data_IF_981558676285
#
_entry.id   IF_981558676285
#
_cell.length_a   1.000
_cell.length_b   1.000
_cell.length_c   1.000
_cell.angle_alpha   90.00
_cell.angle_beta   90.00
_cell.angle_gamma   90.00
#
_symmetry.space_group_name_H-M   'P 1'
#
loop_
_entity.id
_entity.type
_entity.pdbx_description
1 polymer ?
#
# COMPACT_ATOMS: atom_id res chain seq x y z
N UNK A 1 12.34 -1.53 -1.75
CA UNK A 1 11.66 -2.92 -1.34
C UNK A 1 10.66 -2.76 -0.75
N UNK A 2 9.84 -3.64 -1.46
CA UNK A 2 8.52 -4.52 -0.56
C UNK A 2 8.79 -5.71 0.15
N UNK A 3 8.37 -5.26 1.16
CA UNK A 3 8.24 -6.59 1.88
C UNK A 3 7.10 -6.92 3.14
N UNK A 4 6.74 -7.27 3.51
CA UNK A 4 5.91 -7.58 4.91
C UNK A 4 7.02 -7.28 6.76
N UNK A 5 6.58 -7.59 7.54
CA UNK A 5 7.20 -7.37 8.72
C UNK A 5 8.13 -9.15 8.67
N UNK A 6 7.48 -9.80 8.64
CA UNK A 6 7.92 -11.20 8.47
C UNK A 6 9.03 -11.63 7.65
N UNK A 7 9.18 -10.97 6.30
CA UNK A 7 9.73 -11.14 5.48
C UNK A 7 11.06 -10.08 5.79
N UNK A 8 10.89 -8.58 6.47
CA UNK A 8 11.71 -7.61 6.52
C UNK A 8 12.51 -8.32 7.64
N UNK A 9 12.29 -8.59 8.66
CA UNK A 9 13.03 -9.86 9.71
C UNK A 9 13.97 -10.62 9.34
N UNK A 10 13.05 -11.47 8.40
CA UNK A 10 13.83 -12.81 7.90
C UNK A 10 14.77 -12.29 6.67
N UNK A 11 15.01 -11.24 6.25
CA UNK A 11 15.78 -10.57 5.66
C UNK A 11 16.96 -10.15 5.67
N UNK A 12 16.94 -9.65 7.02
CA UNK A 12 17.48 -9.44 8.29
C UNK A 12 18.82 -10.08 8.90
N UNK A 13 18.14 -11.43 8.95
CA UNK A 13 18.78 -12.60 9.51
C UNK A 13 19.44 -13.60 8.64
N UNK A 14 19.09 -13.04 7.28
CA UNK A 14 19.74 -13.98 6.64
C UNK A 14 21.18 -13.51 5.96
N UNK A 15 20.46 -12.25 5.78
CA UNK A 15 22.16 -11.41 4.97
C UNK A 15 22.92 -11.15 6.15
N UNK A 16 22.60 -11.36 7.21
CA UNK A 16 23.70 -10.62 8.40
C UNK A 16 23.95 -9.22 8.50
N UNK A 17 22.87 -8.31 7.81
CA UNK A 17 23.24 -7.17 7.48
C UNK A 17 22.35 -6.36 8.67
N UNK A 18 22.97 -5.24 8.69
CA UNK A 18 22.03 -4.39 10.14
C UNK A 18 21.00 -3.51 8.77
N UNK A 19 19.83 -2.72 9.19
CA UNK A 19 19.10 -2.04 8.99
C UNK A 19 19.71 -0.92 8.17
N UNK A 20 20.29 -0.44 8.47
CA UNK A 20 21.32 0.79 8.05
C UNK A 20 21.79 -0.14 6.81
N UNK A 21 22.70 -1.30 7.01
CA UNK A 21 22.99 -1.70 5.36
C UNK A 21 22.05 -2.02 4.44
N UNK A 22 21.18 -2.60 4.87
CA UNK A 22 20.10 -2.53 3.85
C UNK A 22 19.64 -1.29 3.39
N UNK A 23 19.25 -0.17 3.97
CA UNK A 23 18.63 1.11 3.65
C UNK A 23 19.97 1.62 3.03
N UNK A 24 21.11 1.73 3.23
CA UNK A 24 22.21 2.15 2.04
C UNK A 24 21.86 1.43 0.65
N UNK A 25 21.25 0.49 0.43
CA UNK A 25 21.50 -0.07 -0.70
C UNK A 25 19.95 0.12 -1.37
N UNK A 26 18.88 0.81 -1.12
CA UNK A 26 17.62 0.98 -1.14
C UNK A 26 17.21 2.39 -1.31
N UNK A 27 16.72 3.19 -2.24
CA UNK A 27 16.00 4.58 -2.06
C UNK A 27 14.68 4.54 -1.20
N UNK A 28 13.86 3.32 -0.96
CA UNK A 28 12.82 3.21 0.08
C UNK A 28 12.92 1.80 0.38
N UNK A 29 12.02 2.03 1.24
CA UNK A 29 11.63 0.70 2.09
C UNK A 29 10.01 0.44 2.37
N UNK A 30 9.39 -0.46 1.73
CA UNK A 30 8.04 -0.23 2.06
C UNK A 30 7.73 -1.35 2.40
N UNK A 31 6.55 -1.39 4.06
CA UNK A 31 6.81 -2.81 4.86
C UNK A 31 5.19 -2.55 5.12
N UNK A 32 4.39 -3.60 4.57
CA UNK A 32 2.88 -3.97 4.99
C UNK A 32 2.87 -4.71 6.03
N UNK A 33 2.21 -3.79 7.22
CA UNK A 33 1.96 -4.50 8.32
C UNK A 33 0.90 -5.26 8.64
N UNK A 34 -0.16 -5.57 7.91
CA UNK A 34 -1.37 -6.74 7.87
C UNK A 34 -2.50 -5.65 8.17
N UNK A 35 -3.61 -5.29 8.97
CA UNK A 35 -4.27 -4.68 9.76
C UNK A 35 -3.87 -3.18 10.38
N UNK A 36 -2.22 -3.05 10.44
CA UNK A 36 -1.64 -2.34 10.84
C UNK A 36 -1.36 -0.75 10.04
N UNK A 37 -1.66 -1.73 8.76
CA UNK A 37 -1.08 -0.36 7.62
C UNK A 37 -0.13 -0.94 6.82
N UNK A 38 0.91 0.44 7.03
CA UNK A 38 1.94 0.45 6.32
C UNK A 38 3.14 1.42 6.46
N UNK A 39 3.96 1.39 6.68
CA UNK A 39 5.23 2.31 6.87
C UNK A 39 6.67 2.10 5.57
N UNK A 40 6.10 3.31 5.33
CA UNK A 40 7.36 3.73 4.61
C UNK A 40 8.55 4.56 4.71
N UNK A 41 9.84 3.76 4.65
CA UNK A 41 11.13 4.59 4.77
C UNK A 41 11.89 4.98 4.05
N UNK A 42 12.22 6.35 3.73
CA UNK A 42 13.41 6.28 2.67
C UNK A 42 13.44 8.21 2.15
N UNK A 43 14.58 8.71 2.38
CA UNK A 43 14.72 10.11 1.66
C UNK A 43 15.24 10.92 3.43
N UNK A 44 15.24 10.18 4.11
CA UNK A 44 15.20 10.58 5.35
C UNK A 44 13.46 10.56 5.77
N UNK A 45 12.65 10.78 5.48
CA UNK A 45 11.47 10.29 5.89
C UNK A 45 10.16 9.20 6.34
N UNK A 46 9.58 9.22 6.96
CA UNK A 46 8.95 8.09 7.34
C UNK A 46 7.35 8.45 7.54
N UNK A 47 6.75 7.73 6.49
CA UNK A 47 4.80 8.08 6.40
C UNK A 47 4.42 6.71 6.79
N UNK A 48 3.64 6.71 7.83
CA UNK A 48 2.92 5.06 8.15
C UNK A 48 1.38 5.87 7.51
N UNK A 49 0.90 4.59 6.75
CA UNK A 49 -0.60 4.78 6.23
C UNK A 49 -1.40 3.41 6.82
N UNK A 50 -2.89 4.27 7.26
CA UNK A 50 -3.91 3.25 7.49
C UNK A 50 -4.52 2.25 6.85
N UNK A 51 -4.97 1.43 6.75
CA UNK A 51 -5.64 0.06 6.00
C UNK A 51 -6.92 0.80 5.76
N UNK A 52 -7.73 1.03 4.56
CA UNK A 52 -8.98 1.25 4.01
C UNK A 52 -9.76 0.20 4.81
N UNK A 53 -10.12 0.38 5.71
CA UNK A 53 -11.11 -0.81 6.48
C UNK A 53 -12.43 -1.62 5.60
N UNK A 54 -12.27 -3.02 5.67
CA UNK A 54 -12.52 -4.23 4.65
C UNK A 54 -14.20 -3.83 5.17
N UNK A 55 -15.42 -4.24 4.14
CA UNK A 55 -16.68 -4.50 4.56
C UNK A 55 -16.45 -6.15 4.88
N UNK A 56 -16.06 -6.66 4.75
CA UNK A 56 -15.82 -8.16 4.57
C UNK A 56 -14.50 -8.85 4.59
N UNK A 57 -14.15 -9.77 4.92
CA UNK A 57 -12.87 -10.58 4.20
C UNK A 57 -13.16 -11.90 3.40
N UNK A 58 -12.90 -12.07 2.55
CA UNK A 58 -13.16 -13.10 1.30
C UNK A 58 -11.45 -13.95 1.19
N UNK A 59 -10.82 -13.88 0.65
CA UNK A 59 -9.44 -14.35 0.51
C UNK A 59 -8.56 -13.59 0.21
N UNK A 60 -7.29 -13.32 1.49
CA UNK A 60 -6.00 -12.93 1.48
C UNK A 60 -5.59 -12.88 0.39
N UNK A 61 -5.21 -14.05 -0.40
CA UNK A 61 -4.54 -14.14 -1.75
C UNK A 61 -4.24 -13.09 -2.77
N UNK A 62 -2.59 -13.11 -2.76
CA UNK A 62 -2.53 -11.72 -3.73
C UNK A 62 -2.94 -10.52 -3.01
N UNK A 63 -3.26 -9.57 -1.99
CA UNK A 63 -3.36 -8.62 -1.17
C UNK A 63 -2.00 -8.10 -1.27
N UNK A 64 -0.36 -8.77 -1.12
CA UNK A 64 1.04 -7.96 -1.22
C UNK A 64 1.23 -7.55 -2.39
N UNK A 65 0.75 -8.41 -3.91
CA UNK A 65 0.65 -7.87 -5.42
C UNK A 65 0.09 -6.94 -5.71
N UNK A 66 -1.40 -6.67 -5.36
CA UNK A 66 -2.44 -5.80 -5.08
C UNK A 66 -1.98 -4.53 -4.59
N UNK A 67 -1.12 -4.43 -3.09
CA UNK A 67 -0.87 -3.40 -2.54
C UNK A 67 0.52 -2.98 -3.54
N UNK A 68 1.56 -3.64 -3.78
CA UNK A 68 2.37 -3.31 -5.05
C UNK A 68 2.00 -2.47 -6.13
N UNK A 69 1.17 -3.17 -6.73
CA UNK A 69 0.60 -2.69 -8.30
C UNK A 69 -0.06 -1.77 -7.83
N UNK A 70 -1.08 -1.23 -6.98
CA UNK A 70 -1.46 0.13 -6.44
C UNK A 70 -0.77 1.15 -6.35
N UNK A 71 0.56 1.17 -5.49
CA UNK A 71 1.41 1.74 -5.24
C UNK A 71 2.24 2.36 -6.23
N UNK A 72 2.72 1.54 -6.96
CA UNK A 72 3.13 1.65 -8.08
C UNK A 72 2.36 2.45 -9.17
N UNK A 73 1.38 1.98 -9.71
CA UNK A 73 0.22 2.70 -10.21
C UNK A 73 0.64 4.45 -9.66
N UNK A 74 0.35 4.77 -8.60
CA UNK A 74 -0.09 5.86 -7.90
C UNK A 74 1.56 6.96 -8.31
N UNK A 75 2.52 5.98 -8.01
CA UNK A 75 4.03 6.74 -8.17
C UNK A 75 3.57 7.30 -10.30
N UNK A 76 3.33 5.99 -10.68
CA UNK A 76 3.42 6.44 -11.95
C UNK A 76 2.43 7.44 -12.76
N UNK A 77 1.44 7.74 -11.69
CA UNK A 77 0.69 8.58 -12.09
C UNK A 77 0.48 9.62 -11.29
N UNK A 78 2.23 10.35 -10.51
CA UNK A 78 2.79 11.42 -9.99
C UNK A 78 2.10 11.49 -8.94
N UNK A 79 1.58 10.90 -7.88
CA UNK A 79 1.12 10.82 -6.64
C UNK A 79 1.79 11.02 -5.99
N UNK A 80 2.25 11.46 -4.57
CA UNK A 80 2.91 11.36 -3.49
C UNK A 80 2.91 10.32 -3.34
N UNK A 81 4.14 9.46 -2.28
CA UNK A 81 4.28 8.66 -1.41
C UNK A 81 3.04 8.32 -0.42
N UNK A 82 2.78 9.15 0.15
CA UNK A 82 1.32 8.84 1.36
C UNK A 82 0.22 8.43 0.05
N UNK A 83 0.25 9.09 -1.08
CA UNK A 83 -0.76 9.25 -1.85
C UNK A 83 -1.12 7.78 -2.54
N UNK A 84 0.12 7.42 -2.72
CA UNK A 84 0.22 6.40 -3.76
C UNK A 84 0.00 4.73 -2.64
N UNK A 85 0.79 5.10 -1.70
CA UNK A 85 0.10 4.21 -0.12
C UNK A 85 -1.05 4.32 0.08
N UNK A 86 -2.22 5.06 0.30
CA UNK A 86 -3.27 5.71 -0.12
C UNK A 86 -4.25 4.55 -0.90
N UNK A 87 -3.40 4.94 -1.81
CA UNK A 87 -4.49 3.97 -3.80
C UNK A 87 -4.29 2.54 -2.78
N UNK A 88 -3.26 2.21 -3.25
CA UNK A 88 -2.31 1.01 -2.55
C UNK A 88 -3.42 0.18 -1.56
N UNK A 89 -3.31 0.90 -0.44
CA UNK A 89 -4.36 0.56 0.49
C UNK A 89 -5.63 -0.01 0.05
N UNK A 90 -6.58 0.56 -0.80
CA UNK A 90 -7.45 0.74 -1.36
C UNK A 90 -7.93 -0.45 -2.07
N UNK A 91 -6.67 -0.13 -2.93
CA UNK A 91 -6.62 -1.48 -4.23
C UNK A 91 -6.19 -3.02 -3.33
N UNK A 92 -5.88 -3.21 -2.41
CA UNK A 92 -5.41 -4.43 -1.87
C UNK A 92 -6.91 -4.59 -1.05
N UNK A 93 -7.55 -3.77 -0.34
CA UNK A 93 -8.78 -3.91 0.31
C UNK A 93 -9.76 -4.51 -0.68
N UNK A 94 -9.82 -4.01 -1.71
CA UNK A 94 -10.72 -4.72 -2.90
C UNK A 94 -10.84 -5.94 -3.18
N UNK A 95 -9.48 -6.48 -3.19
CA UNK A 95 -8.89 -7.75 -3.66
C UNK A 95 -8.95 -8.63 -2.31
N UNK A 96 -8.83 -8.17 -1.07
CA UNK A 96 -9.16 -8.84 0.38
C UNK A 96 -10.71 -9.16 0.28
N UNK A 97 -11.51 -8.06 -0.11
CA UNK A 97 -13.33 -8.19 -0.40
C UNK A 97 -13.65 -9.50 -1.52
N UNK A 98 -12.45 -9.68 -2.71
CA UNK A 98 -13.02 -10.44 -3.40
C UNK A 98 -12.69 -12.18 -3.35
N UNK A 99 -13.53 -12.65 -3.94
CA UNK A 99 -13.32 -14.34 -4.01
C UNK A 99 -11.87 -14.85 -4.61
N UNK A 100 -11.23 -14.04 -5.14
CA UNK A 100 -9.71 -13.93 -5.83
C UNK A 100 -9.51 -13.35 -5.93
N UNK A 101 -7.81 -13.86 -6.67
CA UNK A 101 -6.86 -11.82 -6.54
C UNK A 101 -7.28 -11.49 -7.64
N UNK A 102 -8.32 -11.53 -8.69
CA UNK A 102 -8.19 -11.27 -9.84
C UNK A 102 -9.76 -10.89 -10.22
N UNK A 103 -10.69 -11.17 -9.49
CA UNK A 103 -11.84 -11.02 -9.34
C UNK A 103 -12.78 -9.87 -8.78
N UNK A 104 -11.37 -9.05 -8.15
CA UNK A 104 -12.03 -7.79 -8.00
C UNK A 104 -12.42 -6.45 -8.81
N UNK A 105 -13.07 -5.87 -8.88
CA UNK A 105 -13.54 -4.92 -9.76
C UNK A 105 -13.36 -3.10 -9.07
N UNK A 106 -12.91 -1.94 -10.03
CA UNK A 106 -12.81 -0.68 -9.62
C UNK A 106 -14.24 0.35 -10.44
N UNK A 107 -14.93 0.52 -9.33
CA UNK A 107 -15.70 1.79 -8.94
C UNK A 107 -15.33 2.51 -8.88
N UNK A 108 -15.18 4.00 -9.84
CA UNK A 108 -14.68 5.19 -9.02
C UNK A 108 -14.85 5.45 -8.04
N UNK A 109 -16.55 5.93 -8.15
CA UNK A 109 -17.07 6.74 -7.29
C UNK A 109 -17.22 6.18 -5.92
N UNK A 110 -17.60 4.91 -5.34
CA UNK A 110 -17.19 4.25 -4.46
C UNK A 110 -15.60 3.64 -4.12
N UNK A 111 -14.79 3.86 -4.42
CA UNK A 111 -13.76 4.10 -3.51
C UNK A 111 -13.22 5.29 -3.82
N UNK A 112 -13.80 6.51 -4.38
CA UNK A 112 -13.29 7.87 -3.96
C UNK A 112 -14.15 7.95 -2.76
N UNK A 113 -15.30 7.41 -2.45
CA UNK A 113 -16.18 7.31 -1.60
C UNK A 113 -15.12 7.12 0.29
N UNK A 114 -14.64 5.79 -0.40
CA UNK A 114 -14.04 4.89 0.52
C UNK A 114 -12.51 5.54 0.80
N UNK A 115 -11.67 6.00 -0.14
CA UNK A 115 -10.80 6.77 0.14
C UNK A 115 -10.72 8.28 0.69
N UNK A 116 -12.06 8.89 0.36
CA UNK A 116 -12.28 9.86 1.27
C UNK A 116 -12.66 9.71 2.70
N UNK A 117 -13.25 8.69 2.83
CA UNK A 117 -13.58 8.54 4.57
C UNK A 117 -12.86 8.15 4.80
N UNK A 118 -11.69 7.26 4.47
CA UNK A 118 -10.74 6.67 5.48
C UNK A 118 -9.32 7.56 5.30
N UNK A 119 -9.33 9.31 4.50
CA UNK A 119 -7.78 9.59 4.75
C UNK A 119 -8.22 10.73 4.44
N UNK A 120 -9.51 11.36 4.25
CA UNK A 120 -9.91 12.66 3.97
C UNK A 120 -10.37 13.37 2.63
N UNK A 121 -11.46 13.73 2.31
CA UNK A 121 -11.66 14.63 1.05
C UNK A 121 -10.81 14.88 0.02
N UNK A 122 -9.25 15.27 0.51
CA UNK A 122 -8.80 15.81 -0.59
C UNK A 122 -8.25 14.87 -1.44
N UNK A 123 -7.43 13.75 -0.25
CA UNK A 123 -6.48 12.38 -0.58
C UNK A 123 -7.87 12.04 -1.58
N UNK A 124 -8.75 11.94 -1.61
CA UNK A 124 -10.08 10.95 -2.46
C UNK A 124 -9.70 12.00 -3.90
N UNK A 125 -10.09 12.90 -3.57
CA UNK A 125 -10.36 14.10 -4.86
C UNK A 125 -8.58 13.92 -5.64
N UNK A 126 -7.61 14.12 -4.89
CA UNK A 126 -6.07 13.75 -5.68
C UNK A 126 -5.89 12.39 -6.10
N UNK A 127 -6.27 11.73 -5.86
CA UNK A 127 -6.18 10.25 -6.67
C UNK A 127 -7.31 9.90 -7.76
N UNK A 128 -8.41 10.38 -7.40
CA UNK A 128 -9.50 10.37 -8.40
C UNK A 128 -8.66 10.76 -9.34
N UNK A 129 -8.63 11.92 -9.31
CA UNK A 129 -7.26 13.20 -10.95
C UNK A 129 -6.66 12.54 -10.79
N UNK A 130 -5.73 12.09 -10.25
CA UNK A 130 -4.56 11.45 -11.02
C UNK A 130 -5.13 9.93 -12.09
N UNK A 131 -5.88 9.32 -11.03
CA UNK A 131 -6.19 7.90 -11.96
C UNK A 131 -7.32 8.34 -13.51
N UNK A 132 -7.76 9.79 -13.34
CA UNK A 132 -8.50 9.88 -14.93
C UNK A 132 -7.70 10.11 -15.90
#
# INVERSE_FOLDING_TARGET
>A
LFTNDYEWDLLLQKSEWSEAEVMSQIEMRITTLGEKGVDIVGDGTFVHVDVVPETHKEDPTGIGDAFRAGFLTGRSAGLSVERSAQLASMVATLVLEAPGPQEWTWDSEAAVRRLSDAYGTEAGQEIARALA
#
